data_IF_058602781483
#
_entry.id   IF_058602781483
#
_cell.length_a   1.000
_cell.length_b   1.000
_cell.length_c   1.000
_cell.angle_alpha   90.00
_cell.angle_beta   90.00
_cell.angle_gamma   90.00
#
_symmetry.space_group_name_H-M   'P 1'
#
loop_
_entity.id
_entity.type
_entity.pdbx_description
1 polymer ?
#
# COMPACT_ATOMS: atom_id res chain seq x y z
N UNK A 1 -25.39 -5.04 -15.86
CA UNK A 1 -25.18 -3.44 -16.52
C UNK A 1 -24.10 -2.77 -15.49
N UNK A 2 -22.76 -3.27 -15.54
CA UNK A 2 -21.77 -3.05 -14.72
C UNK A 2 -20.99 -1.46 -14.95
N UNK A 3 -21.74 -0.53 -13.70
CA UNK A 3 -20.95 0.88 -13.71
C UNK A 3 -19.52 1.03 -13.34
N UNK A 4 -18.95 1.25 -14.46
CA UNK A 4 -17.42 1.89 -14.50
C UNK A 4 -17.32 2.84 -13.67
N UNK A 5 -17.15 2.67 -12.27
CA UNK A 5 -16.45 4.15 -11.58
C UNK A 5 -15.22 4.46 -11.77
N UNK A 6 -15.29 5.40 -13.08
CA UNK A 6 -13.85 5.96 -13.30
C UNK A 6 -14.13 7.18 -12.63
N UNK A 7 -13.49 7.24 -11.26
CA UNK A 7 -12.63 8.43 -11.01
C UNK A 7 -11.79 9.07 -12.23
N UNK A 8 -11.59 10.40 -12.55
CA UNK A 8 -10.35 10.63 -12.58
C UNK A 8 -9.82 11.48 -11.80
N UNK A 9 -8.80 11.07 -10.82
CA UNK A 9 -8.35 11.65 -10.11
C UNK A 9 -6.99 12.55 -10.87
N UNK A 10 -7.55 13.72 -10.62
CA UNK A 10 -6.74 14.45 -11.19
C UNK A 10 -5.40 14.44 -10.47
N UNK A 11 -4.09 13.86 -11.24
CA UNK A 11 -3.03 14.23 -10.69
C UNK A 11 -2.89 15.81 -10.53
N UNK A 12 -2.85 16.15 -9.60
CA UNK A 12 -2.68 17.56 -8.89
C UNK A 12 -0.96 17.14 -8.80
N UNK A 13 -0.16 18.40 -9.73
CA UNK A 13 1.35 18.65 -9.57
C UNK A 13 1.43 18.97 -8.04
N UNK A 14 1.74 18.07 -6.97
CA UNK A 14 1.91 18.33 -5.42
C UNK A 14 3.42 19.46 -5.76
N UNK A 15 2.97 20.63 -5.53
CA UNK A 15 3.94 21.55 -5.08
C UNK A 15 4.02 21.57 -3.54
N UNK A 16 5.20 21.01 -3.11
CA UNK A 16 5.31 21.30 -1.97
C UNK A 16 5.29 22.21 -1.19
N UNK A 17 4.28 22.37 -0.07
CA UNK A 17 4.32 23.58 0.85
C UNK A 17 5.38 23.81 1.59
N UNK A 18 5.77 22.31 1.66
CA UNK A 18 7.31 22.49 2.70
C UNK A 18 8.47 23.21 2.13
N UNK A 19 9.16 23.82 3.17
CA UNK A 19 10.12 24.53 2.42
C UNK A 19 11.54 23.78 2.24
N UNK A 20 12.47 24.29 0.66
CA UNK A 20 13.31 23.29 0.22
C UNK A 20 14.35 22.80 1.07
N UNK A 21 14.97 24.16 2.07
CA UNK A 21 15.44 23.83 3.13
C UNK A 21 15.51 22.66 3.76
N UNK A 22 14.08 22.24 4.38
CA UNK A 22 13.92 20.50 5.16
C UNK A 22 14.25 19.77 4.41
N UNK A 23 15.46 19.69 3.01
CA UNK A 23 15.95 18.32 2.81
C UNK A 23 17.14 18.47 3.71
N UNK A 24 17.98 19.07 3.83
CA UNK A 24 19.37 19.28 4.97
C UNK A 24 18.60 20.05 6.60
N UNK A 25 18.02 20.79 6.64
CA UNK A 25 17.58 21.14 7.99
C UNK A 25 17.89 19.97 9.00
N UNK A 26 18.30 20.15 10.33
CA UNK A 26 18.04 19.63 11.19
C UNK A 26 17.04 19.59 12.19
N UNK A 27 16.08 20.23 12.08
CA UNK A 27 14.32 20.71 12.43
C UNK A 27 13.82 19.51 12.88
N UNK A 28 13.35 19.16 14.00
CA UNK A 28 12.33 18.32 13.97
C UNK A 28 11.31 18.05 13.05
N UNK A 29 10.73 19.38 12.31
CA UNK A 29 10.07 18.91 11.29
C UNK A 29 10.18 18.50 10.33
N UNK A 30 11.75 19.11 9.94
CA UNK A 30 12.11 18.40 8.68
C UNK A 30 12.70 16.86 9.07
N UNK A 31 13.10 17.05 10.19
CA UNK A 31 13.18 15.14 10.83
C UNK A 31 12.04 14.89 10.20
N UNK A 32 10.91 14.78 10.40
CA UNK A 32 9.39 14.51 10.46
C UNK A 32 8.84 13.82 9.26
N UNK A 33 9.37 15.08 7.98
CA UNK A 33 9.09 15.20 6.94
C UNK A 33 9.72 14.21 6.11
N UNK A 34 11.06 14.22 5.95
CA UNK A 34 12.14 13.11 5.30
C UNK A 34 11.51 12.09 6.25
N UNK A 35 11.30 11.72 6.76
CA UNK A 35 11.02 10.32 7.95
C UNK A 35 9.82 9.76 7.22
N UNK A 36 9.02 10.35 6.73
CA UNK A 36 7.44 10.35 6.26
C UNK A 36 7.56 9.62 4.83
N UNK A 37 8.52 10.69 4.00
CA UNK A 37 8.99 10.53 2.72
C UNK A 37 9.74 9.54 2.01
N UNK A 38 10.62 9.07 2.94
CA UNK A 38 11.37 7.38 2.88
C UNK A 38 10.60 6.66 3.42
N UNK A 39 9.60 6.38 3.88
CA UNK A 39 8.65 5.26 4.48
C UNK A 39 8.35 4.88 2.92
N UNK A 40 6.91 6.02 2.91
CA UNK A 40 6.45 5.82 1.44
C UNK A 40 7.11 5.56 -0.07
N UNK A 41 8.80 6.30 0.12
CA UNK A 41 9.79 5.56 -1.08
C UNK A 41 10.13 4.47 -0.73
N UNK A 42 9.86 3.80 0.83
CA UNK A 42 10.46 2.74 0.63
C UNK A 42 9.24 1.76 0.46
N UNK A 43 7.89 1.72 0.51
CA UNK A 43 6.75 1.10 -0.08
C UNK A 43 6.38 1.06 -1.42
N UNK A 44 7.00 2.36 -2.26
CA UNK A 44 7.05 2.26 -3.31
C UNK A 44 8.20 1.26 -4.32
N UNK A 45 9.03 1.53 -3.70
CA UNK A 45 10.28 0.23 -4.07
C UNK A 45 9.91 -1.27 -3.96
N UNK A 46 9.06 -1.57 -2.87
CA UNK A 46 8.60 -2.90 -2.65
C UNK A 46 7.06 -3.24 -4.01
N UNK A 47 6.68 -2.10 -3.94
CA UNK A 47 5.57 -2.29 -4.96
C UNK A 47 6.13 -2.59 -6.27
N UNK A 48 7.36 -1.82 -6.52
CA UNK A 48 7.94 -2.03 -8.20
C UNK A 48 8.99 -3.70 -8.09
N UNK A 49 8.97 -3.62 -6.76
CA UNK A 49 9.81 -5.28 -6.86
C UNK A 49 8.64 -6.33 -6.94
N UNK A 50 7.61 -6.67 -6.78
CA UNK A 50 6.35 -7.25 -6.49
C UNK A 50 5.67 -6.88 -7.82
N UNK A 51 6.02 -5.72 -8.78
CA UNK A 51 5.44 -5.56 -10.00
C UNK A 51 6.20 -6.40 -10.66
N UNK A 52 7.76 -6.56 -10.69
CA UNK A 52 8.85 -6.93 -11.28
C UNK A 52 8.34 -8.88 -11.30
N UNK A 53 8.36 -9.19 -9.95
CA UNK A 53 7.46 -10.66 -9.72
C UNK A 53 6.60 -11.05 -10.38
N UNK A 54 5.71 -9.89 -10.79
CA UNK A 54 4.03 -10.36 -11.72
C UNK A 54 2.99 -10.41 -11.14
N UNK A 55 3.54 -9.73 -9.91
CA UNK A 55 2.14 -9.30 -8.98
C UNK A 55 1.29 -7.94 -9.76
N UNK A 56 -0.11 -8.73 -10.10
CA UNK A 56 -0.93 -7.14 -10.13
C UNK A 56 -0.72 -6.09 -8.67
N UNK A 57 -0.29 -5.08 -9.37
CA UNK A 57 0.00 -4.01 -8.29
C UNK A 57 -0.93 -2.91 -8.03
N UNK A 58 -1.94 -2.81 -8.73
CA UNK A 58 -2.70 -1.59 -8.99
C UNK A 58 -3.80 -1.08 -8.37
N UNK A 59 -4.38 -1.96 -7.16
CA UNK A 59 -4.83 -1.90 -5.83
C UNK A 59 -3.85 -1.46 -4.84
N UNK A 60 -2.59 -1.76 -5.03
CA UNK A 60 -1.89 -0.82 -4.00
C UNK A 60 -1.36 0.02 -3.78
N UNK A 61 -1.18 0.85 -5.42
CA UNK A 61 -1.10 1.93 -6.39
C UNK A 61 -2.21 3.06 -5.84
N UNK A 62 -3.35 2.93 -5.91
CA UNK A 62 -4.47 3.06 -5.18
C UNK A 62 -4.37 4.12 -4.21
N UNK A 63 -3.99 2.58 -3.06
CA UNK A 63 -3.81 2.74 -1.81
C UNK A 63 -2.34 3.62 -1.19
N UNK A 64 -1.12 3.69 -2.07
CA UNK A 64 -0.16 4.31 -1.93
C UNK A 64 -0.42 6.21 -2.78
N UNK A 65 -1.16 6.04 -2.99
CA UNK A 65 -1.97 7.77 -3.90
C UNK A 65 -2.86 8.08 -2.47
N UNK A 66 -3.23 7.09 -2.01
CA UNK A 66 -4.26 7.90 -0.28
C UNK A 66 -3.38 7.91 0.55
N UNK A 67 -2.14 7.13 0.15
CA UNK A 67 -1.01 7.46 1.69
C UNK A 67 -0.42 8.78 0.99
N UNK A 68 -0.14 9.18 -0.14
CA UNK A 68 0.77 9.95 -0.27
C UNK A 68 0.00 11.50 0.08
N UNK A 69 -1.91 11.45 -0.24
CA UNK A 69 -2.90 12.64 -0.22
C UNK A 69 -2.94 12.59 1.32
N UNK A 70 -2.60 11.92 2.05
CA UNK A 70 -2.63 11.79 3.65
C UNK A 70 -0.93 12.60 4.35
N UNK A 71 0.09 12.04 3.18
CA UNK A 71 1.25 12.29 3.67
C UNK A 71 1.25 14.29 3.09
N UNK A 72 0.61 14.56 2.08
CA UNK A 72 0.61 16.13 1.88
C UNK A 72 -0.11 16.76 2.85
N UNK A 73 -1.62 16.21 3.68
CA UNK A 73 -1.82 16.78 4.67
C UNK A 73 -1.20 17.15 5.99
N UNK A 74 -0.19 16.11 6.37
CA UNK A 74 0.82 15.93 7.38
C UNK A 74 1.92 16.95 7.44
N UNK A 75 2.43 17.14 6.19
CA UNK A 75 3.25 18.24 5.47
C UNK A 75 2.78 19.28 5.66
N UNK A 76 1.80 19.64 5.25
CA UNK A 76 1.04 21.13 5.65
C UNK A 76 0.68 20.78 7.32
N UNK A 77 0.36 20.73 8.49
CA UNK A 77 0.77 20.24 9.72
C UNK A 77 1.92 20.85 10.07
N UNK A 78 3.13 20.25 9.45
CA UNK A 78 3.90 20.48 10.14
C UNK A 78 4.71 21.65 9.62
N UNK A 79 4.39 22.10 8.37
CA UNK A 79 5.00 23.69 8.15
C UNK A 79 4.12 24.61 9.40
N UNK A 80 2.69 24.21 9.44
CA UNK A 80 2.07 25.62 9.81
C UNK A 80 2.58 25.11 11.72
N UNK A 81 3.16 23.54 11.95
CA UNK A 81 3.65 23.58 13.54
C UNK A 81 5.11 24.07 13.44
N UNK A 82 6.07 24.48 12.57
CA UNK A 82 7.08 24.57 12.90
C UNK A 82 6.89 26.59 12.83
N UNK A 83 5.87 27.08 12.34
CA UNK A 83 5.95 28.77 12.55
C UNK A 83 5.26 28.84 14.34
N UNK A 84 5.09 27.79 15.40
CA UNK A 84 4.37 27.93 16.51
C UNK A 84 5.44 28.90 17.67
N UNK A 85 5.21 28.93 18.65
CA UNK A 85 5.81 29.13 20.14
C UNK A 85 6.78 27.71 20.46
N UNK A 86 7.57 27.54 21.38
CA UNK A 86 8.25 26.61 21.22
C UNK A 86 7.22 25.66 22.20
N UNK A 87 6.29 25.69 23.43
CA UNK A 87 5.96 24.66 24.33
C UNK A 87 4.49 24.31 23.16
N UNK A 88 4.00 24.91 22.31
CA UNK A 88 2.83 24.57 22.05
C UNK A 88 3.39 23.45 20.56
N UNK A 89 4.70 24.06 19.57
CA UNK A 89 5.34 23.29 18.78
C UNK A 89 5.74 21.92 19.45
N UNK A 90 6.39 21.89 20.36
CA UNK A 90 6.54 20.19 20.90
C UNK A 90 5.40 19.63 20.84
N UNK A 91 4.31 19.80 21.53
CA UNK A 91 3.02 19.23 21.84
C UNK A 91 2.37 18.87 20.24
N UNK A 92 2.29 19.91 19.38
CA UNK A 92 2.04 19.41 17.78
C UNK A 92 2.60 18.36 17.37
N UNK A 93 3.98 18.89 17.14
CA UNK A 93 5.17 17.81 16.68
C UNK A 93 5.25 16.47 16.86
N UNK A 94 4.88 16.13 18.62
CA UNK A 94 5.12 15.22 18.98
C UNK A 94 3.81 14.29 18.75
N UNK A 95 2.32 14.88 18.93
CA UNK A 95 1.19 14.42 17.87
C UNK A 95 1.62 14.02 16.82
N UNK A 96 2.16 14.74 15.59
CA UNK A 96 2.35 14.50 14.57
C UNK A 96 3.38 13.51 14.37
N UNK A 97 4.18 13.08 15.44
CA UNK A 97 5.11 11.90 15.10
C UNK A 97 4.30 10.76 15.38
N UNK A 98 3.41 10.73 16.19
CA UNK A 98 2.62 9.42 16.33
C UNK A 98 1.57 9.32 15.31
N UNK A 99 1.06 10.44 14.50
CA UNK A 99 0.08 10.17 12.81
C UNK A 99 1.29 9.57 11.91
N UNK A 100 2.69 10.12 11.72
CA UNK A 100 3.48 9.52 10.97
C UNK A 100 3.78 8.20 10.81
N UNK A 101 3.56 7.84 12.43
CA UNK A 101 4.67 6.08 12.44
C UNK A 101 3.11 5.41 12.26
N UNK A 102 1.74 5.80 12.04
CA UNK A 102 1.01 5.06 11.80
C UNK A 102 0.73 4.69 10.06
N UNK A 103 0.90 6.13 9.78
CA UNK A 103 1.03 6.11 8.49
C UNK A 103 2.03 5.30 7.91
N UNK A 104 3.35 5.09 8.41
CA UNK A 104 4.57 4.24 8.31
C UNK A 104 3.89 2.74 8.16
N UNK A 105 3.50 2.59 9.82
CA UNK A 105 2.82 1.19 9.79
C UNK A 105 2.06 0.97 8.59
N UNK A 106 1.06 1.15 8.18
CA UNK A 106 0.00 1.17 6.82
C UNK A 106 0.70 1.10 5.28
N UNK A 107 1.83 2.20 5.58
CA UNK A 107 2.58 2.29 3.92
C UNK A 107 3.55 0.70 4.25
N UNK A 108 4.06 0.10 5.50
CA UNK A 108 4.75 -0.71 5.82
C UNK A 108 4.26 -2.14 4.95
N UNK A 109 2.80 -1.83 5.63
CA UNK A 109 1.80 -3.26 5.70
C UNK A 109 0.98 -3.14 4.06
N UNK A 110 0.98 -2.55 3.51
CA UNK A 110 0.78 -2.44 2.31
C UNK A 110 2.18 -2.99 1.24
N UNK A 111 3.34 -2.38 1.51
CA UNK A 111 4.11 -2.68 0.38
C UNK A 111 4.60 -4.42 0.77
N UNK A 112 4.56 -5.06 2.34
CA UNK A 112 4.68 -6.23 2.63
C UNK A 112 3.67 -7.36 1.86
N UNK A 113 2.65 -6.89 2.00
CA UNK A 113 1.47 -7.17 1.70
C UNK A 113 1.49 -7.59 0.00
N UNK A 114 1.76 -6.59 -0.78
CA UNK A 114 2.08 -7.16 -2.08
C UNK A 114 3.44 -7.90 -2.55
N UNK A 115 4.21 -7.38 -1.60
CA UNK A 115 5.72 -8.67 -2.06
C UNK A 115 4.81 -10.39 -1.22
N UNK A 116 4.43 -10.16 -0.34
CA UNK A 116 4.11 -11.79 0.12
C UNK A 116 2.31 -12.57 -0.86
N UNK A 117 2.06 -11.43 -1.46
CA UNK A 117 1.67 -11.75 -3.07
C UNK A 117 2.13 -12.14 -3.92
N UNK A 118 3.30 -11.48 -3.78
CA UNK A 118 4.59 -12.34 -5.27
C UNK A 118 4.82 -13.58 -4.44
N UNK A 119 4.81 -14.38 -3.35
CA UNK A 119 5.82 -15.72 -2.77
C UNK A 119 5.10 -16.48 -3.39
N UNK A 120 5.88 -17.38 -4.06
CA UNK A 120 5.73 -18.48 -4.86
C UNK A 120 4.70 -19.92 -3.93
N UNK A 121 5.05 -19.33 -2.69
CA UNK A 121 4.04 -20.22 -1.66
C UNK A 121 2.48 -20.63 -2.02
N UNK A 122 1.69 -19.21 -2.73
CA UNK A 122 0.28 -19.07 -3.01
C UNK A 122 0.28 -19.78 -4.37
N UNK A 123 0.60 -19.52 -5.51
CA UNK A 123 0.82 -20.19 -6.95
C UNK A 123 0.84 -22.21 -6.73
N UNK A 124 1.58 -22.57 -6.05
CA UNK A 124 1.93 -23.64 -5.30
C UNK A 124 0.54 -24.29 -4.76
N UNK A 125 -0.35 -23.83 -3.81
CA UNK A 125 -1.47 -23.98 -3.38
C UNK A 125 -2.17 -24.28 -4.06
N UNK A 126 -2.74 -22.51 -4.93
CA UNK A 126 -3.70 -22.76 -5.98
C UNK A 126 -3.59 -23.76 -7.01
N UNK A 127 -2.51 -23.87 -7.49
CA UNK A 127 -2.07 -25.53 -8.69
C UNK A 127 -2.21 -26.44 -7.95
N UNK A 128 -2.05 -26.86 -6.47
CA UNK A 128 -2.40 -28.35 -5.79
C UNK A 128 -3.91 -28.08 -5.59
N UNK A 129 -4.70 -27.37 -5.09
CA UNK A 129 -6.28 -27.39 -5.34
C UNK A 129 -6.89 -26.98 -6.69
N UNK A 130 -6.16 -26.71 -7.61
CA UNK A 130 -7.12 -27.12 -9.05
C UNK A 130 -6.56 -28.64 -9.67
N UNK A 131 -5.34 -29.32 -9.23
CA UNK A 131 -5.27 -30.41 -9.20
C UNK A 131 -5.95 -31.46 -8.78
N UNK A 132 -6.55 -31.26 -7.63
CA UNK A 132 -7.69 -31.58 -6.56
C UNK A 132 -8.63 -31.45 -7.18
N UNK A 133 -9.31 -30.31 -7.23
CA UNK A 133 -10.66 -30.33 -7.79
C UNK A 133 -10.58 -31.04 -9.33
N UNK A 134 -10.00 -30.96 -10.30
CA UNK A 134 -9.94 -31.78 -11.76
C UNK A 134 -10.21 -33.15 -11.67
N UNK A 135 -9.40 -33.62 -10.47
CA UNK A 135 -9.56 -35.63 -9.79
C UNK A 135 -10.40 -35.44 -9.04
N UNK A 136 -11.29 -34.69 -8.74
CA UNK A 136 -13.04 -34.57 -7.90
C UNK A 136 -13.57 -34.69 -9.10
N UNK A 137 -13.83 -33.73 -9.82
CA UNK A 137 -14.67 -33.90 -11.61
C UNK A 137 -14.48 -35.19 -11.78
N UNK A 138 -13.48 -35.55 -12.48
CA UNK A 138 -13.50 -37.01 -12.97
C UNK A 138 -13.88 -38.38 -12.53
N UNK A 139 -13.58 -38.15 -11.07
CA UNK A 139 -13.83 -38.75 -10.02
C UNK A 139 -15.89 -38.78 -10.03
N UNK A 140 -16.06 -38.25 -10.25
CA UNK A 140 -18.03 -37.84 -10.05
C UNK A 140 -18.39 -37.77 -11.07
N UNK A 141 -17.57 -37.68 -12.38
CA UNK A 141 -17.95 -37.95 -13.68
C UNK A 141 -17.96 -39.69 -13.72
N UNK A 142 -16.85 -40.13 -13.60
CA UNK A 142 -17.17 -41.79 -13.54
C UNK A 142 -18.15 -42.60 -12.84
N UNK A 143 -18.62 -41.90 -11.69
CA UNK A 143 -19.77 -42.75 -10.92
C UNK A 143 -20.70 -42.32 -11.68
N UNK A 144 -21.07 -41.18 -11.72
CA UNK A 144 -21.87 -41.09 -12.66
C UNK A 144 -22.24 -41.91 -13.56
N UNK A 145 -21.32 -42.23 -15.04
CA UNK A 145 -21.39 -43.37 -15.65
C UNK A 145 -21.73 -44.67 -15.57
N UNK A 146 -20.83 -45.01 -14.40
CA UNK A 146 -20.87 -46.37 -13.78
C UNK A 146 -22.40 -46.32 -13.12
N UNK A 147 -23.20 -45.58 -12.46
CA UNK A 147 -24.57 -45.49 -12.47
C UNK A 147 -25.15 -45.57 -13.89
N UNK A 148 -25.34 -45.15 -14.75
CA UNK A 148 -25.92 -45.06 -15.86
C UNK A 148 -25.45 -46.29 -16.55
N UNK A 149 -24.80 -47.66 -16.63
CA UNK A 149 -24.12 -48.92 -17.10
C UNK A 149 -25.32 -50.10 -16.20
N UNK A 150 -25.73 -49.41 -14.91
CA UNK A 150 -25.46 -50.25 -14.06
C UNK A 150 -27.33 -50.88 -13.93
N UNK A 151 -27.98 -50.31 -14.75
CA UNK A 151 -29.49 -49.83 -14.95
C UNK A 151 -29.67 -50.48 -16.30
#
# INVERSE_FOLDING_TARGET
MTLAFLHPQRRRRYTPSVPPSWQTSQSVAADLHRRLHRALGHTRRMLDEARRCGVATGRYELLCDELDDTAEAVDDQLVRAAELPVGVRHRVLLQLRYQIADVERTASRVGRTALEAASPVLPSVERSLRAINERLDVTVEARAEARQLGT
#
